data_IF_564882426669
#
_entry.id   IF_564882426669
#
_cell.length_a   1.000
_cell.length_b   1.000
_cell.length_c   1.000
_cell.angle_alpha   90.00
_cell.angle_beta   90.00
_cell.angle_gamma   90.00
#
_symmetry.space_group_name_H-M   'P 1'
#
loop_
_entity.id
_entity.type
_entity.pdbx_description
1 polymer ?
#
# COMPACT_ATOMS: atom_id res chain seq x y z
N UNK A 1 41.30 -33.23 34.34
CA UNK A 1 41.72 -33.07 35.67
C UNK A 1 41.62 -31.12 36.42
N UNK A 2 40.55 -31.09 36.68
CA UNK A 2 40.27 -30.29 37.26
C UNK A 2 38.81 -30.48 38.04
N UNK A 3 38.75 -30.99 38.55
CA UNK A 3 37.47 -31.37 40.18
C UNK A 3 37.55 -32.12 41.01
N UNK A 4 38.56 -31.28 41.72
CA UNK A 4 39.58 -31.48 43.31
C UNK A 4 39.20 -30.72 43.98
N UNK A 5 39.24 -29.56 43.90
CA UNK A 5 39.81 -27.87 44.30
C UNK A 5 38.34 -27.11 45.39
N UNK A 6 37.12 -28.10 45.16
CA UNK A 6 36.09 -27.26 46.30
C UNK A 6 35.95 -27.73 47.19
N UNK A 7 36.25 -29.04 47.84
CA UNK A 7 35.84 -29.60 49.08
C UNK A 7 35.78 -28.63 50.23
N UNK A 8 35.18 -27.71 51.15
CA UNK A 8 34.67 -27.75 52.13
C UNK A 8 35.46 -26.82 52.76
N UNK A 9 35.26 -25.54 52.93
CA UNK A 9 35.01 -24.78 54.05
C UNK A 9 34.08 -25.22 54.81
N UNK A 10 34.08 -26.20 55.89
CA UNK A 10 33.40 -26.18 57.25
C UNK A 10 33.19 -24.80 58.04
N UNK A 11 32.29 -24.69 58.53
CA UNK A 11 32.15 -23.34 60.26
C UNK A 11 32.58 -24.76 61.15
N UNK A 12 33.59 -24.15 62.56
CA UNK A 12 33.99 -24.76 63.09
C UNK A 12 33.24 -25.70 64.11
N UNK A 13 31.13 -25.43 63.61
CA UNK A 13 30.08 -25.71 64.06
C UNK A 13 29.53 -27.57 64.04
N UNK A 14 30.75 -27.88 63.28
CA UNK A 14 30.86 -29.48 62.26
C UNK A 14 29.36 -29.53 61.69
N UNK A 15 28.74 -29.07 61.34
CA UNK A 15 27.50 -28.50 59.86
C UNK A 15 27.98 -28.69 58.55
N UNK A 16 27.80 -29.74 58.23
CA UNK A 16 28.03 -29.57 56.68
C UNK A 16 27.57 -28.11 56.12
N UNK A 17 28.50 -27.83 55.57
CA UNK A 17 28.22 -26.59 54.54
C UNK A 17 27.33 -27.42 53.81
N UNK A 18 25.72 -26.61 53.60
CA UNK A 18 25.00 -27.16 52.58
C UNK A 18 25.63 -26.82 51.27
N UNK A 19 24.86 -27.90 50.17
CA UNK A 19 25.37 -28.11 49.01
C UNK A 19 24.78 -26.58 48.23
N UNK A 20 26.22 -26.08 47.28
CA UNK A 20 25.44 -24.81 46.63
C UNK A 20 24.78 -25.07 45.63
N UNK A 21 23.10 -24.19 46.00
CA UNK A 21 21.95 -24.60 44.56
C UNK A 21 22.71 -24.57 43.11
N UNK A 22 21.82 -25.18 42.06
CA UNK A 22 22.21 -25.49 40.70
C UNK A 22 22.33 -24.11 40.81
N UNK A 23 22.28 -23.48 39.18
CA UNK A 23 22.21 -22.08 38.69
C UNK A 23 20.85 -21.50 37.99
N UNK A 24 20.25 -20.85 38.04
CA UNK A 24 18.86 -20.68 37.37
C UNK A 24 19.00 -21.18 36.07
N UNK A 25 17.99 -21.21 35.53
CA UNK A 25 17.55 -22.02 33.82
C UNK A 25 17.51 -20.05 33.06
N UNK A 26 18.46 -20.66 32.24
CA UNK A 26 18.54 -18.89 31.20
C UNK A 26 16.89 -18.76 31.16
N UNK A 27 16.83 -17.43 30.47
CA UNK A 27 15.26 -16.84 30.38
C UNK A 27 15.05 -17.89 28.81
N UNK A 28 13.26 -18.16 29.42
CA UNK A 28 13.23 -18.45 28.30
C UNK A 28 12.47 -18.34 26.65
N UNK A 29 12.78 -16.94 27.12
CA UNK A 29 12.61 -15.61 25.74
C UNK A 29 13.71 -14.97 25.59
N UNK A 30 14.27 -14.92 24.37
CA UNK A 30 15.31 -14.22 23.77
C UNK A 30 15.35 -12.84 24.72
N UNK A 31 16.43 -12.16 25.32
CA UNK A 31 16.17 -10.86 25.47
C UNK A 31 15.85 -9.59 24.66
N UNK A 32 16.63 -9.85 23.73
CA UNK A 32 16.59 -8.92 22.63
C UNK A 32 15.72 -9.26 21.29
N UNK A 33 14.86 -8.73 20.77
CA UNK A 33 14.18 -9.01 19.36
C UNK A 33 15.53 -8.87 18.43
N UNK A 34 15.84 -8.93 17.21
CA UNK A 34 16.48 -9.23 16.33
C UNK A 34 16.20 -7.75 15.59
N UNK A 35 17.17 -6.53 15.07
CA UNK A 35 16.64 -5.55 14.31
C UNK A 35 16.06 -6.74 13.06
N UNK A 36 14.82 -5.38 12.57
CA UNK A 36 13.89 -5.95 11.35
C UNK A 36 14.86 -5.75 10.05
N UNK A 37 14.42 -6.66 9.17
CA UNK A 37 15.01 -6.50 7.24
C UNK A 37 14.86 -5.16 7.56
N UNK A 38 16.29 -4.73 6.33
CA UNK A 38 15.92 -3.50 5.37
C UNK A 38 14.29 -3.22 4.76
N UNK A 39 14.12 -2.19 4.75
CA UNK A 39 12.60 -2.20 3.97
C UNK A 39 13.04 -1.96 2.60
N UNK A 40 12.46 -2.12 1.51
CA UNK A 40 12.72 -2.27 0.34
C UNK A 40 11.95 -0.96 -0.23
N UNK A 41 12.52 0.62 -0.72
CA UNK A 41 11.82 1.32 -1.13
C UNK A 41 10.77 0.67 -2.49
N UNK A 42 9.91 1.49 -2.61
CA UNK A 42 8.61 1.07 -3.84
C UNK A 42 9.46 1.46 -4.93
N UNK A 43 9.33 0.70 -6.11
CA UNK A 43 10.78 1.44 -7.41
C UNK A 43 9.93 2.89 -7.88
N UNK A 44 11.24 4.29 -8.56
CA UNK A 44 10.56 5.08 -8.42
C UNK A 44 9.96 5.32 -9.84
N UNK A 45 9.94 4.75 -10.57
CA UNK A 45 8.95 4.93 -11.91
C UNK A 45 7.65 4.53 -11.48
N UNK A 46 6.67 5.13 -12.18
CA UNK A 46 5.14 4.99 -11.89
C UNK A 46 5.18 3.97 -12.71
N UNK A 47 3.50 3.33 -12.15
CA UNK A 47 3.16 1.98 -13.03
C UNK A 47 3.04 2.49 -14.59
N UNK A 48 3.32 1.61 -15.18
CA UNK A 48 3.29 1.56 -16.68
C UNK A 48 1.76 1.25 -17.52
N UNK A 49 1.35 2.30 -18.19
CA UNK A 49 0.11 1.41 -18.47
C UNK A 49 -1.30 3.00 -18.04
N UNK A 50 -0.65 3.72 -17.35
CA UNK A 50 -1.50 4.86 -16.79
C UNK A 50 -1.12 6.05 -18.07
N UNK A 51 -2.00 6.55 -19.20
CA UNK A 51 -1.75 7.75 -19.80
C UNK A 51 -1.27 8.77 -19.03
N UNK A 52 0.01 9.48 -18.66
CA UNK A 52 0.18 10.62 -18.08
C UNK A 52 -0.67 11.90 -18.59
N UNK A 53 -1.53 12.04 -19.73
CA UNK A 53 -2.12 12.99 -20.32
C UNK A 53 -3.65 12.37 -20.00
N UNK A 54 -4.56 13.57 -19.58
CA UNK A 54 -5.82 13.47 -20.23
C UNK A 54 -6.09 12.67 -21.50
N UNK A 55 -7.57 12.06 -21.58
CA UNK A 55 -8.06 11.98 -22.62
C UNK A 55 -8.33 13.26 -23.71
N UNK A 56 -8.20 13.54 -25.05
CA UNK A 56 -8.74 14.88 -25.79
C UNK A 56 -9.79 14.74 -25.31
N UNK A 57 -10.82 16.41 -25.26
CA UNK A 57 -12.15 16.43 -25.15
C UNK A 57 -12.98 15.90 -26.20
N UNK A 58 -14.14 15.18 -26.24
CA UNK A 58 -15.08 14.87 -26.70
C UNK A 58 -15.79 16.08 -27.59
N UNK A 59 -15.74 16.31 -28.83
CA UNK A 59 -16.54 17.48 -29.68
C UNK A 59 -18.21 17.11 -28.90
N UNK A 60 -19.02 18.39 -29.33
CA UNK A 60 -20.25 18.87 -28.67
C UNK A 60 -21.08 17.51 -28.76
N UNK A 61 -21.67 16.96 -28.67
CA UNK A 61 -22.40 15.58 -28.74
C UNK A 61 -23.75 16.04 -29.10
N UNK A 62 -24.16 16.81 -29.75
CA UNK A 62 -24.78 17.77 -30.81
C UNK A 62 -24.61 18.46 -32.15
N UNK A 63 -25.79 18.40 -32.70
CA UNK A 63 -25.98 19.38 -33.99
C UNK A 63 -26.03 20.99 -33.58
N UNK A 64 -25.62 21.33 -34.52
CA UNK A 64 -25.71 23.24 -34.35
C UNK A 64 -27.09 23.88 -33.52
N UNK A 65 -26.80 24.27 -32.47
CA UNK A 65 -28.21 25.16 -32.05
C UNK A 65 -29.65 25.89 -33.39
N UNK A 66 -29.78 24.55 -33.27
CA UNK A 66 -31.13 25.04 -34.76
C UNK A 66 -30.79 25.23 -36.25
N UNK A 67 -31.76 25.92 -36.73
CA UNK A 67 -31.80 26.16 -38.20
C UNK A 67 -31.38 27.84 -38.15
N UNK A 68 -30.49 28.29 -39.09
CA UNK A 68 -30.36 29.73 -38.92
C UNK A 68 -32.14 30.56 -39.05
N UNK A 69 -31.46 31.44 -38.34
CA UNK A 69 -33.24 32.26 -37.36
C UNK A 69 -33.12 33.16 -38.58
N UNK A 70 -32.76 33.21 -39.65
CA UNK A 70 -33.00 33.46 -41.52
C UNK A 70 -34.11 32.67 -41.97
N UNK A 71 -35.24 33.20 -42.35
CA UNK A 71 -35.80 32.46 -42.86
C UNK A 71 -35.12 32.01 -44.49
N UNK A 72 -35.32 31.09 -45.19
CA UNK A 72 -34.84 30.53 -46.85
C UNK A 72 -35.93 31.20 -47.43
N UNK A 73 -35.44 32.35 -48.14
CA UNK A 73 -36.27 32.48 -49.38
C UNK A 73 -36.29 31.90 -50.55
N UNK A 74 -37.28 31.39 -50.20
CA UNK A 74 -37.54 30.20 -51.36
C UNK A 74 -37.95 31.24 -53.19
N UNK A 75 -37.73 30.42 -54.10
CA UNK A 75 -37.49 30.69 -55.44
C UNK A 75 -39.04 31.28 -55.63
N UNK A 76 -38.81 32.61 -56.72
CA UNK A 76 -40.21 32.76 -57.00
C UNK A 76 -41.03 31.75 -57.78
N UNK A 77 -42.14 31.49 -57.49
CA UNK A 77 -42.92 30.30 -57.67
C UNK A 77 -43.04 29.09 -57.19
N UNK A 78 -42.44 28.78 -55.81
CA UNK A 78 -42.39 28.09 -54.56
C UNK A 78 -43.52 27.95 -53.73
N UNK A 79 -44.89 28.41 -54.55
CA UNK A 79 -46.38 28.39 -53.55
C UNK A 79 -46.40 26.67 -53.15
N UNK A 80 -46.75 26.69 -52.29
CA UNK A 80 -47.43 25.13 -51.70
C UNK A 80 -48.22 24.86 -53.07
N UNK A 81 -48.22 23.84 -53.48
CA UNK A 81 -49.31 22.95 -54.25
C UNK A 81 -50.44 22.67 -53.53
N UNK A 82 -51.82 23.27 -54.15
CA UNK A 82 -52.84 23.64 -53.78
C UNK A 82 -53.71 21.80 -53.37
N UNK A 83 -54.10 21.34 -52.48
CA UNK A 83 -54.58 19.79 -52.45
C UNK A 83 -55.61 19.49 -53.58
N UNK A 84 -55.20 18.51 -54.47
CA UNK A 84 -56.13 17.95 -55.43
C UNK A 84 -57.66 17.61 -54.66
N UNK A 85 -58.53 18.16 -54.95
CA UNK A 85 -59.69 17.27 -54.82
C UNK A 85 -60.54 16.49 -55.25
#
# INVERSE_FOLDING_TARGET
MIDLLRHSAADPGGTPAAPNPPPEAPPLMPTEIPPAPPVESPPDEAPAGIPAEPPPELPPNGPPEGPPMTPIELPPGSAPRQPQE
#
